data_IF_638228518569
#
_entry.id   IF_638228518569
#
_cell.length_a   1.000
_cell.length_b   1.000
_cell.length_c   1.000
_cell.angle_alpha   90.00
_cell.angle_beta   90.00
_cell.angle_gamma   90.00
#
_symmetry.space_group_name_H-M   'P 1'
#
loop_
_entity.id
_entity.type
_entity.pdbx_description
1 polymer ?
#
# COMPACT_ATOMS: atom_id res chain seq x y z
N UNK A 1 -14.79 -23.92 -3.30
CA UNK A 1 -13.56 -23.63 -3.13
C UNK A 1 -12.98 -22.40 -4.21
N UNK A 2 -12.99 -21.44 -3.43
CA UNK A 2 -12.61 -20.13 -3.84
C UNK A 2 -11.22 -19.90 -3.57
N UNK A 3 -10.37 -19.93 -5.06
CA UNK A 3 -8.62 -19.96 -4.60
C UNK A 3 -8.09 -18.44 -3.99
N UNK A 4 -8.01 -19.11 -3.25
CA UNK A 4 -6.96 -17.93 -2.15
C UNK A 4 -6.14 -18.79 -1.73
N UNK A 5 -5.86 -19.99 -2.11
CA UNK A 5 -4.51 -20.60 -1.53
C UNK A 5 -3.87 -21.43 -2.22
N UNK A 6 -3.92 -20.89 -3.87
CA UNK A 6 -2.83 -21.32 -4.64
C UNK A 6 -1.77 -20.34 -5.19
N UNK A 7 -1.31 -19.26 -4.46
CA UNK A 7 -0.33 -18.85 -5.31
C UNK A 7 0.95 -18.56 -4.18
N UNK A 8 1.52 -19.53 -3.65
CA UNK A 8 2.67 -19.48 -2.97
C UNK A 8 3.15 -20.48 -3.37
N UNK A 9 4.44 -20.06 -4.37
CA UNK A 9 5.33 -20.69 -5.09
C UNK A 9 6.38 -19.47 -5.55
N UNK A 10 7.63 -20.21 -5.15
CA UNK A 10 9.00 -19.19 -5.44
C UNK A 10 8.87 -19.11 -6.79
N UNK A 11 9.05 -17.57 -6.46
CA UNK A 11 9.57 -16.91 -8.10
C UNK A 11 11.15 -16.84 -8.10
N UNK A 12 11.58 -17.47 -9.46
CA UNK A 12 12.67 -17.28 -9.64
C UNK A 12 13.20 -15.94 -10.05
N UNK A 13 13.97 -15.58 -9.83
CA UNK A 13 15.11 -14.25 -9.77
C UNK A 13 15.54 -13.60 -10.75
N UNK A 14 14.88 -13.71 -11.96
CA UNK A 14 14.67 -13.66 -13.35
C UNK A 14 14.24 -12.67 -14.54
N UNK A 15 13.45 -11.92 -14.26
CA UNK A 15 12.81 -10.63 -14.96
C UNK A 15 12.98 -9.82 -13.92
N UNK A 16 14.40 -9.12 -14.58
CA UNK A 16 14.86 -7.50 -14.37
C UNK A 16 14.14 -7.13 -15.85
N UNK A 17 14.04 -5.53 -15.58
CA UNK A 17 13.64 -4.71 -16.91
C UNK A 17 12.72 -5.14 -17.68
N UNK A 18 11.89 -3.85 -17.40
CA UNK A 18 11.25 -2.99 -18.22
C UNK A 18 10.63 -1.51 -18.00
N UNK A 19 10.49 -0.24 -18.04
CA UNK A 19 9.83 0.66 -18.24
C UNK A 19 9.68 1.29 -17.01
N UNK A 20 10.40 2.26 -16.09
CA UNK A 20 9.43 3.02 -15.41
C UNK A 20 9.49 4.17 -16.35
N UNK A 21 8.47 4.46 -16.08
CA UNK A 21 8.46 6.77 -16.29
C UNK A 21 7.13 7.02 -15.60
N UNK A 22 7.26 8.08 -14.81
CA UNK A 22 6.86 9.30 -14.07
C UNK A 22 5.60 9.39 -14.13
N UNK A 23 4.66 9.73 -13.25
CA UNK A 23 4.00 11.50 -13.10
C UNK A 23 2.67 10.29 -11.46
N UNK A 24 3.22 10.79 -9.55
CA UNK A 24 2.59 11.23 -9.39
C UNK A 24 1.86 12.64 -9.22
N UNK A 25 0.68 13.32 -9.38
CA UNK A 25 0.27 14.65 -8.98
C UNK A 25 -0.83 14.58 -8.62
N UNK A 26 -1.02 14.31 -7.38
CA UNK A 26 -2.12 14.78 -6.71
C UNK A 26 -2.26 16.11 -6.45
N UNK A 27 -3.07 16.62 -7.06
CA UNK A 27 -3.21 18.32 -6.99
C UNK A 27 -4.28 18.42 -5.66
N UNK A 28 -4.41 18.97 -4.27
CA UNK A 28 -4.75 18.45 -3.48
C UNK A 28 -5.52 20.15 -3.76
N UNK A 29 -7.16 19.99 -3.75
CA UNK A 29 -7.99 21.06 -3.89
C UNK A 29 -7.95 21.90 -2.87
N UNK A 30 -7.75 23.00 -2.93
CA UNK A 30 -8.11 24.38 -1.91
C UNK A 30 -9.15 25.07 -2.74
N UNK A 31 -10.19 24.86 -2.15
CA UNK A 31 -11.01 26.23 -2.72
C UNK A 31 -11.04 26.91 -1.49
N UNK A 32 -10.44 28.36 -1.50
CA UNK A 32 -10.40 29.67 -0.44
C UNK A 32 -11.38 30.24 -1.37
N UNK A 33 -12.26 30.32 -0.04
CA UNK A 33 -13.07 31.70 -0.44
C UNK A 33 -12.72 32.82 0.38
N UNK A 34 -12.75 34.09 -0.31
CA UNK A 34 -11.68 35.48 -0.03
C UNK A 34 -12.42 36.09 1.08
N UNK A 35 -11.37 36.82 1.34
CA UNK A 35 -11.81 38.09 2.65
C UNK A 35 -12.20 37.71 4.47
N UNK A 36 -11.29 37.78 4.88
CA UNK A 36 -10.97 39.10 5.57
C UNK A 36 -9.48 39.65 6.40
N UNK A 37 -9.13 41.11 6.32
CA UNK A 37 -7.68 40.99 6.73
C UNK A 37 -7.69 41.05 8.06
N UNK A 38 -6.69 41.15 8.73
CA UNK A 38 -5.80 41.55 10.38
C UNK A 38 -5.67 40.15 11.09
N UNK A 39 -4.41 39.85 11.27
CA UNK A 39 -3.90 40.39 12.35
C UNK A 39 -2.72 38.87 12.43
N UNK A 40 -1.01 39.91 13.30
CA UNK A 40 0.30 39.64 12.83
C UNK A 40 0.08 38.23 14.26
N UNK A 41 0.00 37.10 13.16
CA UNK A 41 0.74 35.86 13.96
C UNK A 41 2.04 35.32 13.21
N UNK A 42 3.00 35.26 14.34
CA UNK A 42 4.32 35.19 14.16
C UNK A 42 4.61 33.30 14.22
N UNK A 43 3.92 33.04 12.96
CA UNK A 43 3.80 31.70 12.69
C UNK A 43 4.72 31.56 11.64
N UNK A 44 6.14 31.21 12.23
CA UNK A 44 7.23 30.29 11.81
C UNK A 44 6.84 29.11 12.25
N UNK A 45 5.58 28.80 12.12
CA UNK A 45 5.46 27.03 12.35
C UNK A 45 6.22 27.07 10.32
N UNK A 46 6.98 26.87 10.42
CA UNK A 46 7.49 26.00 9.61
C UNK A 46 7.37 24.65 9.57
N UNK A 47 5.66 23.81 8.58
CA UNK A 47 5.89 22.74 8.63
C UNK A 47 6.82 21.89 7.66
N UNK A 48 8.19 22.00 8.64
CA UNK A 48 9.49 21.35 8.17
C UNK A 48 9.51 20.17 9.37
N UNK A 49 8.33 19.67 9.91
CA UNK A 49 8.56 18.46 10.19
C UNK A 49 7.05 17.24 9.46
N UNK A 50 7.96 17.25 8.30
CA UNK A 50 7.23 15.90 7.86
C UNK A 50 7.54 14.98 8.47
N UNK A 51 7.37 14.59 9.45
CA UNK A 51 7.66 13.62 10.47
C UNK A 51 7.35 12.01 9.80
N UNK A 52 8.14 11.39 9.69
CA UNK A 52 7.88 10.16 9.50
C UNK A 52 7.15 9.43 10.51
N UNK A 53 5.91 9.37 10.37
CA UNK A 53 5.53 8.53 11.07
C UNK A 53 5.38 6.96 11.17
N UNK A 54 5.51 6.28 11.88
CA UNK A 54 5.52 4.90 11.96
C UNK A 54 4.82 4.07 10.95
N UNK A 55 3.81 4.50 10.57
CA UNK A 55 2.78 3.91 8.90
C UNK A 55 3.77 4.04 8.22
N UNK A 56 4.69 5.03 7.74
CA UNK A 56 4.90 5.65 6.21
C UNK A 56 6.13 4.63 5.78
N UNK A 57 6.53 3.78 6.83
CA UNK A 57 7.64 2.49 5.83
C UNK A 57 6.79 1.29 5.88
N UNK A 58 5.07 1.63 5.96
CA UNK A 58 4.37 -0.20 5.87
C UNK A 58 3.65 0.40 4.37
N UNK A 59 3.52 -0.62 3.57
CA UNK A 59 2.86 -0.81 2.32
C UNK A 59 1.73 -1.27 2.47
N UNK A 60 0.70 -0.34 2.19
CA UNK A 60 -0.56 -0.56 2.75
C UNK A 60 -1.71 -1.97 2.31
N UNK A 61 -1.13 -2.41 0.94
CA UNK A 61 -1.25 -3.48 0.36
C UNK A 61 -0.65 -4.63 0.81
N UNK A 62 0.40 -4.20 0.73
CA UNK A 62 0.98 -5.73 1.84
C UNK A 62 0.48 -6.12 2.98
N UNK A 63 0.45 -5.37 3.87
CA UNK A 63 0.07 -5.01 5.37
C UNK A 63 -1.63 -5.98 5.19
N UNK A 64 -2.31 -5.14 4.18
CA UNK A 64 -3.46 -6.01 4.04
C UNK A 64 -3.75 -7.44 3.85
N UNK A 65 -3.25 -7.39 3.07
CA UNK A 65 -3.18 -9.58 2.75
C UNK A 65 -1.93 -9.72 3.89
N UNK A 66 -1.35 -9.39 4.51
CA UNK A 66 -0.74 -10.13 5.22
C UNK A 66 -1.69 -10.05 6.34
N UNK A 67 -2.64 -9.40 7.15
CA UNK A 67 -3.60 -9.13 8.10
C UNK A 67 -4.87 -10.32 7.62
N UNK A 68 -5.16 -10.46 6.41
CA UNK A 68 -6.03 -11.52 6.07
C UNK A 68 -5.53 -13.14 6.39
N UNK A 69 -4.33 -12.87 5.54
CA UNK A 69 -3.59 -14.35 6.14
C UNK A 69 -3.28 -14.37 7.41
N UNK A 70 -3.29 -13.54 8.09
CA UNK A 70 -3.15 -13.87 9.64
C UNK A 70 -4.81 -14.27 10.25
N UNK A 71 -5.34 -13.63 9.67
CA UNK A 71 -6.94 -14.10 10.11
C UNK A 71 -6.85 -15.06 9.79
N UNK A 72 -6.94 -15.78 8.94
CA UNK A 72 -6.68 -17.61 8.38
C UNK A 72 -6.23 -17.97 8.79
N UNK A 73 -4.56 -17.73 9.34
CA UNK A 73 -3.95 -18.68 9.80
C UNK A 73 -4.33 -18.61 11.30
N UNK A 74 -5.16 -17.37 12.03
CA UNK A 74 -5.09 -17.66 13.28
C UNK A 74 -6.87 -17.81 13.81
N UNK A 75 -7.48 -17.90 13.41
CA UNK A 75 -9.23 -18.17 13.20
C UNK A 75 -9.77 -18.49 11.62
N UNK A 76 -9.12 -19.88 10.99
CA UNK A 76 -9.66 -20.44 9.47
C UNK A 76 -11.54 -20.09 9.63
N UNK A 77 -12.15 -20.26 10.55
CA UNK A 77 -14.11 -20.23 10.54
C UNK A 77 -13.97 -18.38 10.44
N UNK A 78 -13.24 -17.77 11.37
CA UNK A 78 -13.56 -16.26 10.80
C UNK A 78 -13.62 -15.69 10.10
N UNK A 79 -12.31 -16.04 9.21
CA UNK A 79 -12.27 -16.51 7.73
C UNK A 79 -13.09 -16.56 6.64
N UNK A 80 -13.83 -18.06 6.63
CA UNK A 80 -14.60 -18.61 6.33
C UNK A 80 -15.92 -17.57 5.69
N UNK A 81 -16.36 -17.29 7.39
CA UNK A 81 -17.53 -16.24 7.53
C UNK A 81 -17.43 -15.06 6.68
N UNK A 82 -16.15 -14.40 7.14
CA UNK A 82 -15.89 -12.93 6.34
C UNK A 82 -16.02 -13.14 4.89
N UNK A 83 -15.25 -14.26 4.04
CA UNK A 83 -15.33 -14.66 3.17
C UNK A 83 -16.80 -14.91 2.33
N UNK A 84 -17.53 -15.63 3.47
CA UNK A 84 -18.66 -15.88 2.83
C UNK A 84 -20.22 -14.58 2.62
N UNK A 85 -19.41 -13.23 3.44
CA UNK A 85 -20.20 -12.36 3.53
C UNK A 85 -20.04 -11.73 2.36
N UNK A 86 -18.78 -11.86 1.61
CA UNK A 86 -18.85 -10.81 0.38
C UNK A 86 -18.78 -11.46 -0.65
N UNK A 87 -19.80 -10.58 -1.81
CA UNK A 87 -20.03 -10.65 -3.09
C UNK A 87 -18.76 -10.60 -3.81
N UNK A 88 -19.50 -11.11 -5.18
CA UNK A 88 -18.25 -11.31 -5.86
C UNK A 88 -17.63 -10.44 -6.54
N UNK A 89 -18.10 -9.07 -6.10
CA UNK A 89 -17.49 -7.84 -6.63
C UNK A 89 -16.16 -7.34 -5.56
N UNK A 90 -16.61 -8.03 -4.31
CA UNK A 90 -15.33 -7.78 -3.35
C UNK A 90 -14.61 -8.70 -3.43
N UNK A 91 -15.08 -9.83 -4.14
CA UNK A 91 -14.14 -11.23 -3.78
C UNK A 91 -13.15 -11.07 -4.36
N UNK A 92 -13.71 -10.27 -6.01
CA UNK A 92 -12.77 -10.21 -7.12
C UNK A 92 -11.57 -9.04 -6.62
N UNK A 93 -12.41 -8.11 -5.91
CA UNK A 93 -10.91 -7.25 -5.73
C UNK A 93 -9.97 -7.26 -4.45
N UNK A 94 -10.67 -8.12 -3.62
CA UNK A 94 -9.87 -8.86 -2.55
C UNK A 94 -8.80 -9.68 -3.35
N UNK A 95 -8.64 -10.48 -4.47
CA UNK A 95 -7.91 -11.11 -5.45
C UNK A 95 -6.88 -9.96 -5.98
N UNK A 96 -7.08 -9.11 -6.90
CA UNK A 96 -6.60 -7.75 -7.19
C UNK A 96 -5.95 -7.24 -6.38
N UNK A 97 -6.14 -6.83 -5.22
CA UNK A 97 -5.48 -6.52 -4.08
C UNK A 97 -4.08 -7.24 -3.86
N UNK A 98 -4.29 -8.98 -3.69
CA UNK A 98 -3.70 -9.91 -3.54
C UNK A 98 -2.77 -10.12 -4.68
N UNK A 99 -2.63 -9.65 -5.64
CA UNK A 99 -1.97 -9.33 -7.16
C UNK A 99 -0.86 -8.05 -6.73
N UNK A 100 -1.30 -7.02 -6.35
CA UNK A 100 -1.00 -6.08 -6.47
C UNK A 100 0.11 -5.90 -5.42
N UNK A 101 -0.20 -6.43 -4.25
CA UNK A 101 0.77 -6.76 -3.01
C UNK A 101 2.01 -7.26 -2.87
N UNK A 102 1.62 -8.13 -4.22
CA UNK A 102 2.78 -9.19 -4.86
C UNK A 102 3.65 -8.63 -5.46
N UNK A 103 3.23 -7.50 -6.75
CA UNK A 103 4.08 -6.58 -7.04
C UNK A 103 4.49 -5.74 -6.68
N UNK A 104 4.18 -5.20 -5.65
CA UNK A 104 4.74 -4.46 -4.69
C UNK A 104 5.91 -4.51 -3.84
N UNK A 105 5.71 -6.16 -3.09
CA UNK A 105 6.75 -6.77 -2.60
C UNK A 105 8.21 -6.81 -3.37
N UNK A 106 8.21 -7.41 -4.30
CA UNK A 106 9.10 -7.15 -5.11
C UNK A 106 9.82 -5.97 -5.73
N UNK A 107 8.77 -4.70 -5.81
CA UNK A 107 9.60 -3.49 -6.17
C UNK A 107 10.48 -3.18 -4.96
N UNK A 108 9.83 -3.34 -3.74
CA UNK A 108 10.65 -3.47 -2.50
C UNK A 108 12.06 -3.65 -2.57
N UNK A 109 11.39 -5.16 -2.85
CA UNK A 109 13.03 -5.84 -2.55
C UNK A 109 14.06 -5.32 -3.71
N UNK A 110 13.55 -5.00 -4.78
CA UNK A 110 14.22 -4.45 -5.86
C UNK A 110 14.97 -3.04 -5.58
N UNK A 111 14.28 -2.09 -4.68
CA UNK A 111 14.52 -1.18 -4.40
C UNK A 111 15.73 -1.25 -3.07
N UNK A 112 15.48 -1.90 -2.24
CA UNK A 112 16.30 -2.27 -1.09
C UNK A 112 17.32 -3.25 -1.46
N UNK A 113 17.64 -3.81 -2.88
CA UNK A 113 18.45 -4.25 -3.55
C UNK A 113 19.62 -3.25 -4.26
N UNK A 114 19.29 -2.49 -4.39
CA UNK A 114 19.71 -1.11 -5.25
C UNK A 114 20.05 0.26 -4.53
N UNK A 115 19.62 0.32 -3.23
CA UNK A 115 20.28 1.05 -2.11
C UNK A 115 21.50 0.17 -1.13
N UNK A 116 21.49 -0.92 -1.41
CA UNK A 116 22.43 -1.49 -0.74
C UNK A 116 23.88 -1.88 -1.73
N UNK A 117 23.26 -1.59 -2.74
CA UNK A 117 24.38 -1.67 -4.13
C UNK A 117 24.77 -0.55 -4.15
N UNK A 118 24.61 0.37 -4.07
CA UNK A 118 24.56 2.19 -3.83
C UNK A 118 25.77 2.23 -2.99
N UNK A 119 25.44 1.60 -1.93
CA UNK A 119 26.53 2.21 -0.82
C UNK A 119 27.91 1.35 -0.46
#
# INVERSE_FOLDING_TARGET
MILLIAWVGPLDSHVLMLSQEHDKKARGFQLHDEDDDDDDSDDDFSDDEELQTPIDEVDPFIFFVGTIQAVQASDPARFQSLMQTLDFHYQALANGVAQHAEERKVEIEKEKLEKANAQ
#
